data_IF_940662213904
#
_entry.id   IF_940662213904
#
_cell.length_a   1.000
_cell.length_b   1.000
_cell.length_c   1.000
_cell.angle_alpha   90.00
_cell.angle_beta   90.00
_cell.angle_gamma   90.00
#
_symmetry.space_group_name_H-M   'P 1'
#
loop_
_entity.id
_entity.type
_entity.pdbx_description
1 polymer ?
#
# COMPACT_ATOMS: atom_id res chain seq x y z
N UNK A 1 24.59 9.52 43.25
CA UNK A 1 23.83 9.43 42.10
C UNK A 1 22.76 8.91 42.06
N UNK A 2 21.51 8.83 42.71
CA UNK A 2 20.21 8.20 42.20
C UNK A 2 19.80 8.50 40.68
N UNK A 3 20.21 8.30 39.81
CA UNK A 3 20.33 8.58 38.38
C UNK A 3 19.98 7.64 37.60
N UNK A 4 18.48 6.92 38.36
CA UNK A 4 17.64 6.10 37.62
C UNK A 4 16.47 6.36 37.11
N UNK A 5 15.76 6.01 36.02
CA UNK A 5 14.37 6.97 35.80
C UNK A 5 13.62 5.88 36.84
N UNK A 6 12.61 7.02 37.23
CA UNK A 6 11.56 6.14 38.09
C UNK A 6 10.45 5.10 37.23
N UNK A 7 9.88 4.33 38.06
CA UNK A 7 8.63 3.23 37.92
C UNK A 7 8.15 3.63 36.75
N UNK A 8 7.12 5.45 36.63
CA UNK A 8 6.57 6.46 36.01
C UNK A 8 7.15 5.90 34.62
N UNK A 9 8.54 6.97 34.43
CA UNK A 9 9.13 7.32 33.51
C UNK A 9 9.74 5.61 32.64
N UNK A 10 10.15 5.04 33.45
CA UNK A 10 9.94 3.45 32.77
C UNK A 10 8.47 3.42 32.00
N UNK A 11 7.93 3.07 32.71
CA UNK A 11 6.25 2.98 31.66
C UNK A 11 5.58 3.83 30.55
N UNK A 12 6.37 5.41 30.99
CA UNK A 12 5.88 6.15 30.28
C UNK A 12 6.88 5.66 28.53
N UNK A 13 8.08 5.45 28.92
CA UNK A 13 9.10 4.52 27.95
C UNK A 13 9.05 3.73 27.17
N UNK A 14 8.10 3.13 27.50
CA UNK A 14 7.76 1.21 27.63
C UNK A 14 6.32 1.92 26.55
N UNK A 15 5.14 2.85 26.88
CA UNK A 15 4.07 3.44 25.72
C UNK A 15 4.75 3.76 24.96
N UNK A 16 5.35 4.53 24.72
CA UNK A 16 6.02 5.66 23.86
C UNK A 16 6.73 4.81 23.03
N UNK A 17 7.63 3.74 23.36
CA UNK A 17 8.14 2.55 22.18
C UNK A 17 7.37 2.18 22.12
N UNK A 18 6.38 1.71 22.67
CA UNK A 18 5.34 0.39 21.76
C UNK A 18 4.39 1.23 20.55
N UNK A 19 3.80 2.78 20.74
CA UNK A 19 3.46 3.33 20.35
C UNK A 19 4.14 3.35 18.81
N UNK A 20 5.43 4.10 19.35
CA UNK A 20 6.76 4.33 17.48
C UNK A 20 6.37 2.72 17.08
N UNK A 21 6.93 1.74 17.79
CA UNK A 21 6.80 0.54 16.61
C UNK A 21 5.55 0.08 15.98
N UNK A 22 4.85 0.28 16.50
CA UNK A 22 3.47 0.19 15.58
C UNK A 22 3.20 1.36 14.21
N UNK A 23 3.67 2.65 14.84
CA UNK A 23 3.25 3.47 13.57
C UNK A 23 4.67 3.25 12.48
N UNK A 24 5.80 2.89 12.84
CA UNK A 24 6.94 1.91 12.27
C UNK A 24 6.19 1.32 11.00
N UNK A 25 5.79 -0.22 11.45
CA UNK A 25 5.15 -0.81 11.13
C UNK A 25 3.79 -0.70 10.17
N UNK A 26 2.82 0.24 10.38
CA UNK A 26 2.26 0.73 9.30
C UNK A 26 2.64 1.45 8.20
N UNK A 27 3.80 2.30 8.40
CA UNK A 27 4.31 2.91 7.39
C UNK A 27 5.35 2.31 6.75
N UNK A 28 5.99 1.20 6.99
CA UNK A 28 6.39 -0.07 6.52
C UNK A 28 5.14 -1.26 5.63
N UNK A 29 4.04 -1.35 5.63
CA UNK A 29 3.17 -1.76 5.33
C UNK A 29 2.89 -0.90 4.47
N UNK A 30 2.53 0.01 4.39
CA UNK A 30 1.96 1.32 3.55
C UNK A 30 3.15 1.24 2.01
N UNK A 31 4.21 1.32 2.59
CA UNK A 31 5.62 1.21 1.27
C UNK A 31 5.73 -0.23 0.67
N UNK A 32 5.50 -1.10 1.74
CA UNK A 32 5.38 -2.36 0.76
C UNK A 32 4.28 -2.22 -0.56
N UNK A 33 2.89 -1.71 0.29
CA UNK A 33 1.71 -2.11 -0.28
C UNK A 33 2.03 -1.28 -1.72
N UNK A 34 2.48 -0.06 -1.91
CA UNK A 34 3.01 0.99 -2.70
C UNK A 34 3.77 0.37 -3.98
N UNK A 35 4.71 -0.15 -2.91
CA UNK A 35 5.46 -1.01 -4.30
C UNK A 35 5.38 -1.98 -4.93
N UNK A 36 4.30 -3.05 -4.45
CA UNK A 36 3.81 -3.87 -5.14
C UNK A 36 2.65 -3.46 -6.01
N UNK A 37 2.20 -2.56 -5.90
CA UNK A 37 0.95 -1.82 -6.66
C UNK A 37 1.69 -1.17 -7.95
N UNK A 38 2.54 -0.64 -7.79
CA UNK A 38 3.31 0.39 -8.60
C UNK A 38 4.06 -0.71 -9.76
N UNK A 39 4.57 -1.51 -9.24
CA UNK A 39 4.68 -2.93 -10.26
C UNK A 39 3.75 -3.29 -10.71
N UNK A 40 2.61 -3.63 -10.40
CA UNK A 40 1.36 -4.40 -10.73
C UNK A 40 0.82 -3.51 -11.95
N UNK A 41 0.90 -2.12 -11.46
CA UNK A 41 -0.03 -0.84 -12.54
C UNK A 41 1.27 -1.10 -13.65
N UNK A 42 2.28 -0.73 -13.61
CA UNK A 42 3.31 -0.79 -14.72
C UNK A 42 3.46 -1.75 -15.81
N UNK A 43 3.24 -3.02 -15.16
CA UNK A 43 3.35 -4.63 -15.36
C UNK A 43 1.99 -4.56 -16.70
N UNK A 44 1.11 -4.34 -16.27
CA UNK A 44 -0.90 -4.47 -16.73
C UNK A 44 -0.26 -3.02 -18.24
N UNK A 45 -0.10 -1.59 -17.62
CA UNK A 45 -0.46 -1.14 -18.48
C UNK A 45 0.59 -1.18 -20.09
N UNK A 46 1.86 -1.74 -19.69
CA UNK A 46 3.01 -2.45 -20.76
C UNK A 46 1.57 -3.40 -21.34
N UNK A 47 0.97 -4.50 -20.70
CA UNK A 47 0.61 -5.41 -20.96
C UNK A 47 -0.51 -5.15 -22.60
N UNK A 48 -1.28 -4.16 -21.67
CA UNK A 48 -2.55 -3.34 -22.36
C UNK A 48 -1.62 -2.79 -23.70
N UNK A 49 -1.19 -2.16 -23.44
CA UNK A 49 0.15 -1.01 -24.73
C UNK A 49 0.17 -2.61 -25.72
N UNK A 50 0.74 -3.56 -25.40
CA UNK A 50 1.53 -4.60 -26.33
C UNK A 50 0.07 -5.55 -27.44
N UNK A 51 -0.91 -5.86 -26.16
CA UNK A 51 -1.55 -6.70 -26.36
C UNK A 51 -2.84 -6.41 -25.98
N UNK A 52 -3.58 -5.21 -26.03
CA UNK A 52 -4.88 -4.45 -25.43
C UNK A 52 -5.81 -4.35 -26.76
N UNK A 53 -5.51 -4.69 -28.08
CA UNK A 53 -6.05 -4.47 -29.05
C UNK A 53 -6.87 -6.20 -29.20
N UNK A 54 -5.87 -7.32 -28.44
CA UNK A 54 -6.39 -8.50 -28.93
C UNK A 54 -7.82 -8.54 -27.71
N UNK A 55 -7.68 -8.02 -26.05
CA UNK A 55 -8.33 -7.68 -25.50
C UNK A 55 -10.02 -7.38 -26.18
N UNK A 56 -11.04 -7.91 -25.41
CA UNK A 56 -12.29 -7.46 -25.78
C UNK A 56 -12.61 -6.08 -25.24
N UNK A 57 -13.61 -5.06 -25.93
CA UNK A 57 -13.61 -3.78 -25.02
C UNK A 57 -13.88 -3.63 -23.79
N UNK A 58 -14.68 -4.32 -23.40
CA UNK A 58 -15.54 -4.53 -21.93
C UNK A 58 -14.15 -5.05 -21.10
N UNK A 59 -13.63 -5.92 -21.16
CA UNK A 59 -12.53 -6.68 -20.30
C UNK A 59 -11.32 -5.54 -20.53
N UNK A 60 -10.91 -5.03 -21.47
CA UNK A 60 -10.05 -3.65 -21.51
C UNK A 60 -10.50 -2.29 -20.93
N UNK A 61 -11.79 -1.90 -21.11
CA UNK A 61 -12.21 -0.77 -20.11
C UNK A 61 -11.91 -1.21 -18.68
N UNK A 62 -12.57 -2.53 -18.08
CA UNK A 62 -12.43 -3.08 -16.63
C UNK A 62 -11.30 -3.27 -16.28
N UNK A 63 -9.94 -3.36 -16.96
CA UNK A 63 -8.71 -3.29 -16.53
C UNK A 63 -8.43 -2.13 -16.34
N UNK A 64 -8.96 -1.00 -17.74
CA UNK A 64 -8.31 0.99 -17.38
C UNK A 64 -8.68 0.97 -16.32
N UNK A 65 -10.34 1.07 -15.85
CA UNK A 65 -11.04 1.98 -15.00
C UNK A 65 -9.80 0.84 -13.06
N UNK A 66 -9.44 -0.03 -13.58
CA UNK A 66 -8.93 -0.95 -12.09
C UNK A 66 -7.55 -0.12 -11.96
N UNK A 67 -6.60 -0.04 -13.51
CA UNK A 67 -5.62 0.78 -13.13
C UNK A 67 -5.66 1.87 -12.53
N UNK A 68 -6.73 3.17 -13.11
CA UNK A 68 -6.89 4.06 -12.53
C UNK A 68 -7.36 4.17 -11.51
N UNK A 69 -8.34 3.53 -10.61
CA UNK A 69 -8.97 3.48 -9.41
C UNK A 69 -7.37 2.82 -8.36
N UNK A 70 -6.40 2.04 -8.73
CA UNK A 70 -5.45 2.01 -7.94
C UNK A 70 -4.24 2.98 -7.93
N UNK A 71 -4.25 3.39 -9.33
CA UNK A 71 -3.35 4.74 -9.37
C UNK A 71 -4.04 5.89 -8.36
N UNK A 72 -5.25 6.52 -8.23
CA UNK A 72 -6.06 6.63 -7.07
C UNK A 72 -5.60 6.42 -5.86
N UNK A 73 -5.80 5.32 -5.14
CA UNK A 73 -5.51 4.98 -4.10
C UNK A 73 -3.48 5.36 -3.72
N UNK A 74 -3.00 4.77 -4.81
CA UNK A 74 -1.67 5.25 -4.63
C UNK A 74 -1.74 6.40 -4.35
N UNK A 75 -1.97 7.52 -4.17
CA UNK A 75 -2.04 9.27 -3.68
C UNK A 75 -2.01 8.95 -2.39
N UNK A 76 -2.49 8.36 -1.97
CA UNK A 76 -2.86 8.12 -0.27
C UNK A 76 -1.58 7.65 0.39
N UNK A 77 -2.02 7.21 2.16
CA UNK A 77 -0.79 6.44 2.70
C UNK A 77 -1.75 4.72 3.19
N UNK A 78 -3.37 5.15 2.92
CA UNK A 78 -3.82 3.82 3.10
C UNK A 78 -3.44 2.47 2.19
N UNK A 79 -2.85 1.90 3.10
CA UNK A 79 -2.35 0.20 3.17
C UNK A 79 -3.36 -0.75 2.89
N UNK A 80 -4.65 -0.69 3.35
CA UNK A 80 -5.74 -1.40 3.24
C UNK A 80 -6.48 -1.17 1.90
N UNK A 81 -6.50 -0.06 1.63
CA UNK A 81 -7.01 0.61 0.36
C UNK A 81 -6.29 0.08 -0.67
N UNK A 82 -5.10 0.35 -0.86
CA UNK A 82 -3.78 -0.03 -1.53
C UNK A 82 -3.88 -1.57 -1.62
N UNK A 83 -3.95 -2.76 -0.96
CA UNK A 83 -3.94 -3.85 -1.38
C UNK A 83 -5.33 -4.32 -1.88
N UNK A 84 -6.28 -3.48 -1.20
CA UNK A 84 -7.61 -4.24 -2.08
C UNK A 84 -8.08 -3.62 -3.35
N UNK A 85 -7.27 -2.32 -3.61
CA UNK A 85 -7.03 -2.22 -5.46
C UNK A 85 -6.24 -2.93 -6.25
N UNK A 86 -5.17 -2.97 -5.45
CA UNK A 86 -4.13 -4.07 -5.84
C UNK A 86 -4.92 -5.25 -6.35
N UNK A 87 -5.55 -6.39 -5.07
CA UNK A 87 -6.42 -7.40 -5.47
C UNK A 87 -7.34 -7.23 -6.41
N UNK A 88 -8.08 -6.44 -6.88
CA UNK A 88 -8.98 -5.72 -8.04
C UNK A 88 -8.55 -6.02 -9.04
N UNK A 89 -7.15 -5.53 -9.60
CA UNK A 89 -6.44 -5.03 -10.50
C UNK A 89 -6.24 -6.61 -11.22
N UNK A 90 -5.56 -7.08 -10.37
CA UNK A 90 -5.12 -8.72 -9.83
C UNK A 90 -5.90 -9.84 -10.79
N UNK A 91 -7.22 -9.06 -10.79
CA UNK A 91 -8.22 -10.31 -10.84
C UNK A 91 -9.38 -9.93 -12.07
N UNK A 92 -8.65 -8.67 -12.58
CA UNK A 92 -9.42 -8.26 -13.88
C UNK A 92 -8.70 -8.33 -15.01
#
# INVERSE_FOLDING_TARGET
ASGGLSEADIEKMVKDAEANAEADKKRREAVTAKNEADGLVHSTEKALAEHGSKVGETERRAIEDAVSDLKEALKGDDAEAIKAKTQTLAQA
#
